data_IF_286843523194
#
_entry.id   IF_286843523194
#
_cell.length_a   1.000
_cell.length_b   1.000
_cell.length_c   1.000
_cell.angle_alpha   90.00
_cell.angle_beta   90.00
_cell.angle_gamma   90.00
#
_symmetry.space_group_name_H-M   'P 1'
#
loop_
_entity.id
_entity.type
_entity.pdbx_description
1 polymer ?
#
# COMPACT_ATOMS: atom_id res chain seq x y z
N UNK A 1 -17.36 3.01 7.90
CA UNK A 1 -16.88 1.72 8.46
C UNK A 1 -17.77 0.10 7.89
N UNK A 2 -17.11 -0.69 7.18
CA UNK A 2 -18.35 -2.08 7.10
C UNK A 2 -17.81 -2.73 8.21
N UNK A 3 -18.25 -3.47 9.15
CA UNK A 3 -18.26 -4.50 10.36
C UNK A 3 -16.91 -4.36 11.27
N UNK A 4 -16.06 -4.90 11.12
CA UNK A 4 -14.75 -4.94 11.95
C UNK A 4 -13.48 -4.01 11.16
N UNK A 5 -13.79 -3.15 10.09
CA UNK A 5 -13.16 -1.91 9.92
C UNK A 5 -12.57 -1.38 10.20
N UNK A 6 -13.06 -0.41 11.22
CA UNK A 6 -12.66 0.34 12.16
C UNK A 6 -11.42 -0.01 13.23
N UNK A 7 -12.01 -1.68 13.82
CA UNK A 7 -11.22 -1.93 14.99
C UNK A 7 -10.04 -2.26 14.53
N UNK A 8 -10.02 -2.57 13.25
CA UNK A 8 -8.62 -3.32 12.41
C UNK A 8 -7.83 -2.38 12.40
N UNK A 9 -8.41 -1.40 11.82
CA UNK A 9 -7.58 -0.12 11.34
C UNK A 9 -6.83 1.04 12.49
N UNK A 10 -7.86 0.65 13.98
CA UNK A 10 -7.51 0.92 15.18
C UNK A 10 -6.66 1.09 15.67
N UNK A 11 -6.39 -0.39 15.72
CA UNK A 11 -5.28 -1.67 16.39
C UNK A 11 -4.01 -1.10 15.72
N UNK A 12 -4.04 -1.15 14.05
CA UNK A 12 -2.64 -0.73 13.15
C UNK A 12 -2.75 0.16 13.50
N UNK A 13 -3.05 1.14 13.79
CA UNK A 13 -2.64 3.09 13.95
C UNK A 13 -2.06 3.13 15.39
N UNK A 14 -2.70 2.12 16.55
CA UNK A 14 -2.05 1.70 17.85
C UNK A 14 -0.92 1.19 17.99
N UNK A 15 -0.43 1.03 16.41
CA UNK A 15 1.05 0.02 16.09
C UNK A 15 0.87 -1.55 16.71
N UNK A 16 -0.14 -2.10 16.94
CA UNK A 16 -0.77 -3.28 17.41
C UNK A 16 -0.54 -4.22 15.93
N UNK A 17 0.42 -5.53 15.90
CA UNK A 17 0.95 -6.61 15.23
C UNK A 17 -0.99 -7.31 15.20
N UNK A 18 -1.48 -7.05 14.25
CA UNK A 18 -2.73 -7.57 13.72
C UNK A 18 -3.21 -8.44 12.94
N UNK A 19 -3.27 -9.63 13.16
CA UNK A 19 -3.94 -10.67 12.23
C UNK A 19 -5.74 -10.95 12.02
N UNK A 20 -5.69 -10.39 10.59
CA UNK A 20 -7.33 -10.36 10.24
C UNK A 20 -7.91 -11.74 9.21
N UNK A 21 -8.58 -11.96 9.35
CA UNK A 21 -9.61 -12.88 8.71
C UNK A 21 -10.94 -12.15 7.67
N UNK A 22 -10.64 -12.30 6.54
CA UNK A 22 -11.97 -11.61 5.84
C UNK A 22 -12.38 -12.04 4.60
N UNK A 23 -13.14 -12.02 4.04
CA UNK A 23 -13.63 -12.50 2.57
C UNK A 23 -13.01 -11.77 2.10
N UNK A 24 -12.46 -12.18 0.32
CA UNK A 24 -12.38 -11.16 -0.94
C UNK A 24 -13.84 -10.32 -0.81
N UNK A 25 -13.32 -9.47 -1.28
CA UNK A 25 -14.35 -8.43 -1.55
C UNK A 25 -14.91 -7.64 0.10
N UNK A 26 -14.26 -8.41 1.37
CA UNK A 26 -14.62 -7.42 2.31
C UNK A 26 -14.42 -6.18 2.81
N UNK A 27 -13.19 -5.73 1.56
CA UNK A 27 -12.15 -4.18 2.02
C UNK A 27 -11.25 -4.67 2.88
N UNK A 28 -10.84 -5.73 3.00
CA UNK A 28 -9.21 -5.94 3.51
C UNK A 28 -8.60 -4.63 3.24
N UNK A 29 -8.30 -4.51 1.98
CA UNK A 29 -7.49 -3.52 1.54
C UNK A 29 -7.31 -2.24 2.53
N UNK A 30 -8.52 -1.70 2.03
CA UNK A 30 -9.17 -0.20 2.98
C UNK A 30 -8.26 -0.27 4.69
N UNK A 31 -8.16 -1.48 5.05
CA UNK A 31 -7.66 -1.37 6.22
C UNK A 31 -6.66 -1.17 6.72
N UNK A 32 -5.35 -1.68 5.60
CA UNK A 32 -3.91 -1.33 5.35
C UNK A 32 -3.81 0.55 4.80
N UNK A 33 -4.45 0.55 4.13
CA UNK A 33 -4.41 1.77 3.28
C UNK A 33 -4.78 2.70 3.46
N UNK A 34 -5.90 2.91 4.89
CA UNK A 34 -6.32 3.88 5.58
C UNK A 34 -5.11 4.38 6.57
N UNK A 35 -4.71 3.30 7.24
CA UNK A 35 -3.39 3.35 8.18
C UNK A 35 -2.57 4.32 7.88
N UNK A 36 -2.12 3.59 6.80
CA UNK A 36 -0.69 4.09 5.99
C UNK A 36 -0.51 5.38 5.53
N UNK A 37 -1.69 5.98 4.99
CA UNK A 37 -2.50 7.37 4.56
C UNK A 37 -1.92 8.07 5.77
N UNK A 38 -2.73 7.71 6.90
CA UNK A 38 -2.62 8.47 8.04
C UNK A 38 -1.55 8.48 8.73
N UNK A 39 -0.61 7.69 8.78
CA UNK A 39 0.58 7.09 9.70
C UNK A 39 1.74 7.69 9.17
N UNK A 40 2.52 8.15 10.00
CA UNK A 40 3.89 8.50 9.10
C UNK A 40 4.78 7.94 8.38
N UNK A 41 5.82 7.99 7.31
CA UNK A 41 6.39 7.55 6.78
C UNK A 41 6.06 6.50 5.60
N UNK A 42 5.87 5.33 5.27
CA UNK A 42 5.48 4.51 3.92
C UNK A 42 5.64 3.06 4.11
N UNK A 43 3.64 2.42 4.37
CA UNK A 43 3.41 1.24 4.37
C UNK A 43 3.80 0.60 3.18
N UNK A 44 4.25 -0.85 3.58
CA UNK A 44 4.97 -1.73 2.73
C UNK A 44 4.42 -2.93 2.48
N UNK A 45 3.80 -3.22 1.49
CA UNK A 45 2.63 -4.15 1.57
C UNK A 45 3.18 -5.52 0.04
N UNK A 46 3.64 -6.53 1.07
CA UNK A 46 3.90 -8.01 0.40
C UNK A 46 2.56 -8.33 -0.65
N UNK A 47 2.93 -8.36 -1.73
CA UNK A 47 1.88 -9.46 -1.94
C UNK A 47 2.27 -10.25 -3.62
N UNK A 48 2.25 -11.50 -3.64
CA UNK A 48 2.13 -12.38 -4.58
C UNK A 48 2.31 -11.96 -6.17
N UNK A 49 0.89 -11.39 -6.24
CA UNK A 49 0.07 -10.73 -7.58
C UNK A 49 1.06 -9.33 -8.06
N UNK A 50 1.35 -9.64 -9.37
CA UNK A 50 1.73 -8.52 -9.88
C UNK A 50 0.87 -7.65 -10.47
N UNK A 51 -0.45 -8.19 -11.15
CA UNK A 51 -1.29 -8.14 -11.28
C UNK A 51 -2.64 -6.76 -10.29
N UNK A 52 -2.80 -7.34 -9.12
CA UNK A 52 -3.07 -6.94 -8.15
C UNK A 52 -2.26 -5.71 -7.82
N UNK A 53 -1.16 -5.71 -7.59
CA UNK A 53 -0.48 -4.76 -7.47
C UNK A 53 -0.48 -3.22 -8.13
N UNK A 54 -0.62 -3.68 -9.44
CA UNK A 54 -0.75 -2.67 -10.27
C UNK A 54 -2.17 -2.06 -10.24
N UNK A 55 -2.99 -2.80 -10.46
CA UNK A 55 -4.48 -2.12 -9.86
C UNK A 55 -4.21 -1.70 -8.25
N UNK A 56 -4.22 -1.89 -7.51
CA UNK A 56 -3.96 -1.45 -6.21
C UNK A 56 -3.57 0.07 -6.31
N UNK A 57 -2.44 0.18 -6.93
CA UNK A 57 -1.22 1.38 -7.42
C UNK A 57 -2.38 2.49 -7.98
N UNK A 58 -2.75 1.85 -9.50
CA UNK A 58 -3.53 2.69 -10.41
C UNK A 58 -4.96 3.27 -9.74
N UNK A 59 -5.45 2.40 -8.78
CA UNK A 59 -6.76 2.94 -7.85
C UNK A 59 -6.46 3.99 -7.22
N UNK A 60 -5.27 4.02 -6.33
CA UNK A 60 -4.66 5.05 -5.56
C UNK A 60 -4.35 6.15 -6.33
N UNK A 61 -3.62 6.09 -6.58
CA UNK A 61 -3.15 7.26 -7.91
C UNK A 61 -4.52 7.86 -8.41
N UNK A 62 -5.20 7.80 -8.89
CA UNK A 62 -6.49 7.99 -9.35
C UNK A 62 -7.72 8.80 -8.16
N UNK A 63 -7.09 8.46 -7.13
CA UNK A 63 -7.88 9.52 -5.92
C UNK A 63 -6.52 10.40 -5.36
N UNK A 64 -5.97 10.63 -6.05
CA UNK A 64 -4.83 11.58 -6.12
C UNK A 64 -4.26 12.20 -7.25
N UNK A 65 -3.74 13.48 -6.83
CA UNK A 65 -3.23 14.52 -7.76
C UNK A 65 -1.89 14.02 -7.93
N UNK A 66 -1.39 13.27 -7.02
CA UNK A 66 0.26 12.95 -7.14
C UNK A 66 0.45 11.43 -7.45
N UNK A 67 1.06 10.98 -8.37
CA UNK A 67 1.11 9.84 -8.94
C UNK A 67 1.90 9.18 -8.04
N UNK A 68 2.78 9.99 -7.06
CA UNK A 68 4.25 9.59 -6.04
C UNK A 68 2.96 8.63 -4.77
N UNK A 69 2.08 9.45 -4.42
CA UNK A 69 1.70 8.43 -3.07
C UNK A 69 1.69 6.93 -3.51
N UNK A 70 1.48 6.41 -4.02
CA UNK A 70 1.69 4.61 -4.64
C UNK A 70 2.79 4.36 -5.47
N UNK A 71 3.66 3.36 -5.19
CA UNK A 71 4.39 2.66 -5.67
C UNK A 71 4.26 1.03 -6.06
N UNK A 72 4.71 0.29 -6.73
CA UNK A 72 4.90 -1.11 -6.84
C UNK A 72 6.58 -1.12 -6.96
N UNK A 73 7.20 -2.01 -6.62
CA UNK A 73 8.87 -2.33 -7.08
C UNK A 73 8.40 -4.00 -6.89
N UNK A 74 8.65 -4.70 -8.33
CA UNK A 74 8.86 -5.80 -8.85
C UNK A 74 10.10 -5.80 -10.17
N UNK A 75 9.43 -7.06 -10.54
CA UNK A 75 11.00 -7.66 -11.97
C UNK A 75 9.96 -7.10 -13.23
N UNK A 76 8.71 -6.57 -13.01
CA UNK A 76 8.67 -5.91 -14.20
C UNK A 76 9.18 -4.49 -14.66
N UNK A 77 9.38 -3.68 -13.39
CA UNK A 77 10.34 -2.10 -14.00
C UNK A 77 11.95 -2.28 -14.22
N UNK A 78 11.84 -1.22 -15.24
CA UNK A 78 12.83 -1.15 -15.63
C UNK A 78 14.11 -0.52 -14.65
N UNK A 79 15.21 0.19 -14.51
CA UNK A 79 16.05 0.49 -13.90
C UNK A 79 16.14 2.70 -13.74
N UNK A 80 15.38 2.88 -14.92
CA UNK A 80 15.12 4.38 -14.60
C UNK A 80 13.87 4.38 -13.46
N UNK A 81 12.74 3.68 -13.57
CA UNK A 81 10.99 3.38 -13.06
C UNK A 81 11.53 3.06 -11.31
N UNK A 82 12.55 2.37 -10.80
CA UNK A 82 13.25 1.49 -9.75
C UNK A 82 13.52 2.91 -9.19
N UNK A 83 14.55 3.49 -9.90
CA UNK A 83 14.90 5.15 -9.27
C UNK A 83 14.22 6.29 -9.07
N UNK A 84 13.29 6.36 -9.75
CA UNK A 84 11.94 7.14 -9.44
C UNK A 84 11.13 6.72 -8.27
N UNK A 85 11.20 5.43 -8.00
CA UNK A 85 10.28 4.71 -6.68
C UNK A 85 10.87 5.35 -5.58
N UNK A 86 12.00 4.80 -5.82
CA UNK A 86 13.38 5.29 -4.24
C UNK A 86 13.35 6.84 -4.43
N UNK A 87 13.55 7.33 -5.54
CA UNK A 87 13.52 8.93 -4.77
C UNK A 87 12.40 9.41 -4.04
N UNK A 88 10.87 8.74 -5.07
CA UNK A 88 10.00 9.17 -4.17
C UNK A 88 9.59 8.76 -2.79
N UNK A 89 10.08 7.61 -2.62
CA UNK A 89 10.26 7.02 -0.90
C UNK A 89 11.04 7.99 0.07
N UNK A 90 12.31 8.00 -0.54
CA UNK A 90 13.01 8.77 -0.04
C UNK A 90 12.93 10.31 0.36
N UNK A 91 11.83 11.09 -0.29
CA UNK A 91 11.27 12.50 -0.41
C UNK A 91 10.47 12.12 0.44
N UNK A 92 9.79 11.09 0.78
CA UNK A 92 8.26 10.93 1.70
C UNK A 92 6.92 11.23 0.87
N UNK A 93 7.30 11.40 -0.41
CA UNK A 93 5.77 11.20 -0.81
C UNK A 93 5.18 9.80 -0.69
N UNK A 94 5.73 8.97 -0.94
CA UNK A 94 4.93 7.72 -1.16
C UNK A 94 4.23 7.04 0.11
N UNK A 95 3.40 6.98 0.27
CA UNK A 95 2.73 6.21 1.75
C UNK A 95 2.08 4.80 1.53
N UNK A 96 2.07 4.26 0.12
CA UNK A 96 1.84 2.66 -0.08
C UNK A 96 3.07 2.34 -1.00
N UNK A 97 4.17 1.55 -0.68
CA UNK A 97 4.61 0.84 -1.83
C UNK A 97 4.39 -0.74 -1.73
N UNK A 98 3.99 -1.33 -2.99
CA UNK A 98 3.49 -2.85 -2.94
C UNK A 98 5.06 -3.39 -3.38
N UNK A 99 5.33 -4.55 -2.73
CA UNK A 99 6.52 -5.62 -3.13
C UNK A 99 6.40 -7.05 -3.41
N UNK A 100 7.12 -7.64 -4.27
CA UNK A 100 6.80 -8.98 -4.60
C UNK A 100 7.67 -9.34 -3.38
N UNK A 101 7.50 -10.45 -3.09
CA UNK A 101 8.08 -11.39 -1.89
C UNK A 101 9.48 -11.25 -2.30
N UNK A 102 9.98 -11.63 -3.84
CA UNK A 102 11.44 -12.18 -4.22
C UNK A 102 12.44 -11.32 -4.94
N UNK A 103 11.46 -10.12 -4.78
CA UNK A 103 11.95 -8.80 -5.12
C UNK A 103 13.00 -8.01 -4.34
#
# INVERSE_FOLDING_TARGET
FKGNQEAIMRSILSEKNTFVLMPTGGGKSLCYQLPALLSEGTAIVISPLIALMKNQVDSMRNFSQEDGIAHFLNSSLNRQEVEEVKRDIMAGKTKLLYVAPES
#
